data_IF_099563140453
#
_entry.id   IF_099563140453
#
_cell.length_a   1.000
_cell.length_b   1.000
_cell.length_c   1.000
_cell.angle_alpha   90.00
_cell.angle_beta   90.00
_cell.angle_gamma   90.00
#
_symmetry.space_group_name_H-M   'P 1'
#
loop_
_entity.id
_entity.type
_entity.pdbx_description
1 polymer ?
#
# COMPACT_ATOMS: atom_id res chain seq x y z
N UNK A 1 -27.49 27.39 -54.82
CA UNK A 1 -28.07 26.21 -54.67
C UNK A 1 -26.24 25.98 -54.89
N UNK A 2 -25.86 25.47 -53.55
CA UNK A 2 -24.25 25.52 -53.73
C UNK A 2 -23.75 23.84 -52.95
N UNK A 3 -22.50 23.72 -54.00
CA UNK A 3 -22.35 22.15 -53.93
C UNK A 3 -21.63 22.07 -52.71
N UNK A 4 -21.99 20.63 -52.64
CA UNK A 4 -21.30 19.56 -51.73
C UNK A 4 -19.90 18.88 -52.27
N UNK A 5 -18.77 19.27 -51.50
CA UNK A 5 -17.52 18.52 -51.38
C UNK A 5 -17.86 17.53 -50.27
N UNK A 6 -17.45 16.28 -51.16
CA UNK A 6 -17.11 14.65 -50.56
C UNK A 6 -15.50 14.33 -50.36
N UNK A 7 -14.78 14.43 -49.72
CA UNK A 7 -13.90 13.43 -49.26
C UNK A 7 -12.70 13.43 -49.62
N UNK A 8 -11.97 13.69 -49.06
CA UNK A 8 -10.43 13.73 -48.86
C UNK A 8 -10.44 12.93 -47.45
N UNK A 9 -9.67 11.79 -47.48
CA UNK A 9 -9.44 10.81 -46.21
C UNK A 9 -7.71 11.43 -45.98
N UNK A 10 -7.46 12.05 -45.00
CA UNK A 10 -5.88 12.15 -44.74
C UNK A 10 -6.03 10.98 -43.35
N UNK A 11 -4.46 10.16 -43.77
CA UNK A 11 -4.08 9.58 -42.45
C UNK A 11 -2.82 10.47 -41.29
N UNK A 12 -3.83 10.71 -40.26
CA UNK A 12 -3.21 11.35 -39.02
C UNK A 12 -2.10 10.12 -38.46
N UNK A 13 -0.88 10.10 -38.58
CA UNK A 13 -0.09 9.49 -38.28
C UNK A 13 0.48 10.62 -36.71
N UNK A 14 -0.46 10.18 -35.97
CA UNK A 14 0.49 11.55 -34.79
C UNK A 14 1.39 10.65 -34.13
N UNK A 15 2.31 11.31 -33.99
CA UNK A 15 3.94 11.15 -33.31
C UNK A 15 3.67 11.05 -31.91
N UNK A 16 4.49 10.60 -31.62
CA UNK A 16 4.87 10.27 -29.99
C UNK A 16 5.74 11.47 -29.75
N UNK A 17 5.87 11.92 -29.34
CA UNK A 17 6.43 13.17 -28.42
C UNK A 17 6.66 12.36 -27.70
N UNK A 18 8.51 11.39 -28.07
CA UNK A 18 9.18 11.24 -26.52
C UNK A 18 10.28 12.58 -26.64
N UNK A 19 10.10 13.20 -25.63
CA UNK A 19 11.11 13.98 -24.91
C UNK A 19 12.68 13.67 -24.41
N UNK A 20 13.25 14.38 -25.96
CA UNK A 20 14.65 13.10 -25.11
C UNK A 20 15.35 14.25 -24.07
N UNK A 21 16.08 13.15 -23.20
CA UNK A 21 16.35 13.85 -22.19
C UNK A 21 18.15 14.07 -22.75
N UNK A 22 18.69 14.91 -22.98
CA UNK A 22 19.96 14.98 -23.85
C UNK A 22 20.86 15.98 -22.90
N UNK A 23 21.90 14.83 -22.95
CA UNK A 23 23.11 15.96 -22.06
C UNK A 23 23.73 15.29 -20.37
N UNK A 24 23.67 14.29 -20.47
CA UNK A 24 25.58 13.95 -19.61
C UNK A 24 25.79 12.03 -19.78
N UNK A 25 27.03 12.09 -20.93
CA UNK A 25 27.57 10.42 -21.11
C UNK A 25 28.48 10.70 -19.95
N UNK A 26 27.90 9.97 -18.50
CA UNK A 26 28.44 9.03 -18.01
C UNK A 26 27.64 8.19 -18.00
N UNK A 27 28.20 6.67 -18.32
CA UNK A 27 27.19 5.76 -18.58
C UNK A 27 27.59 4.56 -18.20
N UNK A 28 28.04 5.18 -16.58
CA UNK A 28 28.05 4.11 -15.50
C UNK A 28 26.16 4.06 -14.76
N UNK A 29 25.90 2.79 -15.54
CA UNK A 29 24.73 2.63 -14.48
C UNK A 29 25.12 2.39 -12.57
N UNK A 30 25.44 3.04 -11.82
CA UNK A 30 25.76 3.39 -10.74
C UNK A 30 24.66 2.57 -10.19
N UNK A 31 24.54 1.41 -9.10
CA UNK A 31 23.89 0.23 -8.99
C UNK A 31 23.02 1.27 -7.99
N UNK A 32 21.50 1.03 -7.90
CA UNK A 32 21.25 1.57 -6.40
C UNK A 32 21.47 0.97 -5.12
N UNK A 33 21.81 1.64 -3.85
CA UNK A 33 22.39 1.48 -2.76
C UNK A 33 21.58 1.71 -1.83
N UNK A 34 20.49 0.32 -1.86
CA UNK A 34 19.38 0.71 -0.85
C UNK A 34 19.91 1.55 0.85
N UNK A 35 21.78 0.24 1.37
CA UNK A 35 22.06 0.58 2.48
C UNK A 35 22.25 2.00 2.72
N UNK A 36 22.56 2.93 2.01
CA UNK A 36 22.66 4.07 1.93
C UNK A 36 20.84 4.84 2.20
N UNK A 37 19.71 4.62 1.58
CA UNK A 37 18.60 5.54 2.18
C UNK A 37 18.21 4.34 3.59
N UNK A 38 18.19 3.22 3.78
CA UNK A 38 18.18 2.79 4.88
C UNK A 38 19.06 3.58 6.31
N UNK A 39 20.11 3.69 5.76
CA UNK A 39 21.20 4.41 7.04
C UNK A 39 20.43 5.51 7.04
N UNK A 40 20.05 6.36 6.42
CA UNK A 40 19.60 7.55 6.66
C UNK A 40 18.48 8.29 7.13
N UNK A 41 17.49 6.71 6.86
CA UNK A 41 15.85 6.87 7.53
C UNK A 41 16.05 5.87 9.27
N UNK A 42 17.01 5.28 9.22
CA UNK A 42 17.28 4.50 10.30
C UNK A 42 18.12 5.44 11.42
N UNK A 43 19.03 6.44 11.02
CA UNK A 43 19.39 7.67 12.01
C UNK A 43 19.04 8.49 12.10
N UNK A 44 17.89 9.06 10.94
CA UNK A 44 17.16 10.17 11.45
C UNK A 44 15.71 10.09 12.31
N UNK A 45 15.14 8.99 11.87
CA UNK A 45 13.69 8.60 12.08
C UNK A 45 13.56 7.27 12.60
N UNK A 46 14.48 6.48 13.05
CA UNK A 46 14.56 5.27 13.71
C UNK A 46 14.34 3.94 12.65
N UNK A 47 14.19 2.28 13.43
CA UNK A 47 14.33 1.72 12.53
C UNK A 47 12.87 1.20 12.10
N UNK A 48 12.28 1.47 12.97
CA UNK A 48 10.51 1.26 13.00
C UNK A 48 10.53 1.78 11.45
N UNK A 49 10.62 3.41 11.54
CA UNK A 49 10.66 4.30 9.92
C UNK A 49 11.25 3.84 9.09
N UNK A 50 11.94 3.15 9.03
CA UNK A 50 12.93 2.31 7.94
C UNK A 50 11.88 1.09 7.16
N UNK A 51 11.37 -0.10 8.25
CA UNK A 51 10.75 -0.63 8.13
C UNK A 51 9.19 -0.05 7.41
N UNK A 52 8.53 0.79 7.47
CA UNK A 52 7.68 1.41 6.96
C UNK A 52 7.88 2.04 5.16
N UNK A 53 9.17 2.90 5.74
CA UNK A 53 9.56 3.42 4.31
C UNK A 53 10.31 2.22 3.15
N UNK A 54 10.21 1.44 3.45
CA UNK A 54 10.88 0.15 2.49
C UNK A 54 9.46 -0.31 2.28
N UNK A 55 8.79 -0.60 3.06
CA UNK A 55 7.43 -0.82 1.73
C UNK A 55 6.70 0.33 1.00
N UNK A 56 7.05 1.50 1.52
CA UNK A 56 6.87 2.53 0.57
C UNK A 56 7.52 2.69 -0.66
N UNK A 57 8.94 2.53 -0.61
CA UNK A 57 9.75 2.38 -1.61
C UNK A 57 9.52 1.16 -2.48
N UNK A 58 9.09 -0.04 -2.05
CA UNK A 58 9.16 -1.18 -2.64
C UNK A 58 7.71 -0.84 -3.63
N UNK A 59 6.13 0.16 -2.81
CA UNK A 59 5.65 -0.11 -3.81
C UNK A 59 5.57 1.20 -4.55
N UNK A 60 6.50 2.08 -4.56
CA UNK A 60 6.53 3.40 -5.56
C UNK A 60 7.20 2.39 -6.99
N UNK A 61 8.69 1.90 -6.18
CA UNK A 61 9.34 0.52 -7.62
C UNK A 61 8.54 0.10 -8.62
N UNK A 62 7.38 -0.26 -8.28
CA UNK A 62 6.50 -1.03 -8.91
C UNK A 62 6.09 0.28 -10.17
N UNK A 63 6.08 1.11 -10.22
CA UNK A 63 6.21 2.38 -11.48
C UNK A 63 7.10 1.25 -12.73
N UNK A 64 8.22 1.39 -12.41
CA UNK A 64 9.87 0.85 -13.37
C UNK A 64 8.86 -0.53 -14.06
N UNK A 65 8.32 -1.21 -13.47
CA UNK A 65 7.59 -2.24 -14.00
C UNK A 65 6.44 -2.11 -15.45
N UNK A 66 7.12 -2.75 -16.22
CA UNK A 66 6.13 -2.64 -17.40
C UNK A 66 5.32 -3.49 -17.70
N UNK A 67 3.71 -3.08 -18.13
CA UNK A 67 2.61 -4.15 -17.98
C UNK A 67 1.87 -4.27 -16.91
N UNK A 68 2.30 -3.65 -16.12
CA UNK A 68 1.11 -3.77 -14.62
C UNK A 68 -0.24 -2.73 -14.87
N UNK A 69 -1.18 -2.74 -14.59
CA UNK A 69 -2.52 -2.45 -15.38
C UNK A 69 -2.95 -1.47 -14.08
N UNK A 70 -3.24 -2.18 -13.05
CA UNK A 70 -3.74 -1.50 -11.69
C UNK A 70 -2.27 -0.95 -10.92
N UNK A 71 -2.76 -0.17 -9.74
CA UNK A 71 -1.70 0.78 -9.18
C UNK A 71 -1.27 -0.05 -7.84
N UNK A 72 -0.32 -0.11 -6.86
CA UNK A 72 -0.39 -0.08 -5.54
C UNK A 72 -0.83 0.48 -4.42
N UNK A 73 -1.33 0.70 -4.08
CA UNK A 73 -1.96 1.07 -2.62
C UNK A 73 -1.17 0.81 -1.29
N UNK A 74 -0.98 1.61 -0.63
CA UNK A 74 -0.29 1.06 0.85
C UNK A 74 -0.64 2.54 1.73
N UNK A 75 -1.44 1.95 3.01
CA UNK A 75 -1.97 2.87 3.82
C UNK A 75 -1.37 2.34 5.13
N UNK A 76 -0.19 3.88 5.76
CA UNK A 76 0.63 3.57 7.22
C UNK A 76 -0.77 3.56 8.12
N UNK A 77 -1.07 2.60 8.75
CA UNK A 77 -2.01 2.87 9.92
C UNK A 77 -1.60 2.73 11.17
N UNK A 78 -1.74 3.74 12.25
CA UNK A 78 -0.98 3.92 13.69
C UNK A 78 -1.92 4.72 14.03
N UNK A 79 -1.79 4.91 15.55
CA UNK A 79 -2.31 6.14 16.33
C UNK A 79 -1.94 7.59 16.15
N UNK A 80 -2.76 8.80 16.36
CA UNK A 80 -1.91 9.91 16.30
C UNK A 80 -0.86 10.02 16.88
N UNK A 81 -0.33 11.31 16.65
CA UNK A 81 1.30 11.47 17.30
C UNK A 81 2.38 10.42 17.00
N UNK A 82 2.09 8.94 16.04
CA UNK A 82 3.38 8.42 16.00
C UNK A 82 4.20 8.69 14.97
N UNK A 83 3.73 9.69 14.31
CA UNK A 83 5.08 10.07 13.60
C UNK A 83 4.59 9.63 11.85
N UNK A 84 3.12 9.03 11.38
CA UNK A 84 2.80 8.42 10.25
C UNK A 84 3.23 9.53 9.13
N UNK A 85 3.27 11.09 9.44
CA UNK A 85 3.15 12.46 8.16
C UNK A 85 4.49 12.34 8.34
N UNK A 86 5.37 12.02 9.39
CA UNK A 86 7.20 12.32 9.20
C UNK A 86 7.24 11.32 7.83
N UNK A 87 6.97 9.79 8.20
CA UNK A 87 7.61 9.24 7.32
C UNK A 87 6.74 9.52 5.67
N UNK A 88 6.26 10.19 5.73
CA UNK A 88 5.24 10.52 3.94
C UNK A 88 6.53 12.20 3.72
N UNK A 89 7.07 13.00 4.72
CA UNK A 89 7.81 13.84 4.16
C UNK A 89 9.04 13.73 3.38
N UNK A 90 9.76 12.76 3.46
CA UNK A 90 10.81 12.07 2.72
C UNK A 90 10.69 12.29 0.95
N UNK A 91 9.24 11.98 1.05
CA UNK A 91 8.68 12.06 -0.79
C UNK A 91 8.10 13.12 -1.26
N UNK A 92 8.29 13.90 -0.36
CA UNK A 92 7.59 15.65 -0.76
C UNK A 92 8.82 16.32 -1.65
N UNK A 93 8.19 16.58 -2.96
CA UNK A 93 9.01 17.90 -3.60
C UNK A 93 9.73 17.33 -4.40
N UNK A 94 9.29 15.55 -5.00
CA UNK A 94 9.87 14.83 -5.95
C UNK A 94 8.62 14.91 -7.19
N UNK A 95 8.54 15.84 -7.28
CA UNK A 95 7.17 16.28 -7.93
C UNK A 95 7.31 15.36 -9.72
N UNK A 96 8.16 15.26 -9.89
CA UNK A 96 8.49 14.02 -11.52
C UNK A 96 7.86 12.95 -10.98
N UNK A 97 7.91 12.32 -9.71
CA UNK A 97 7.40 10.68 -9.56
C UNK A 97 6.50 10.86 -8.37
N UNK A 98 6.29 12.10 -7.68
CA UNK A 98 5.18 12.23 -6.51
C UNK A 98 4.45 13.17 -6.67
N UNK A 99 3.18 13.05 -6.28
CA UNK A 99 1.95 13.85 -6.29
C UNK A 99 0.99 14.48 -4.86
N UNK A 100 1.71 15.58 -4.15
CA UNK A 100 1.20 15.35 -2.88
C UNK A 100 -0.06 16.05 -2.65
N UNK A 101 -1.22 15.42 -2.21
CA UNK A 101 -2.71 16.46 -1.72
C UNK A 101 -2.87 15.81 -0.19
N UNK A 102 -2.96 17.21 0.37
CA UNK A 102 -3.77 17.10 1.68
C UNK A 102 -5.28 16.77 1.85
N UNK A 103 -6.10 16.78 1.07
CA UNK A 103 -7.37 16.53 0.98
C UNK A 103 -8.28 16.21 -0.91
N UNK A 104 -8.25 15.26 -0.77
CA UNK A 104 -8.94 15.02 -2.24
C UNK A 104 -10.46 14.61 -2.13
N UNK A 105 -11.22 14.57 -3.11
CA UNK A 105 -12.40 14.53 -3.30
C UNK A 105 -13.02 13.21 -4.36
N UNK A 106 -13.92 12.41 -4.62
CA UNK A 106 -13.80 11.75 -5.67
C UNK A 106 -13.85 12.51 -6.74
N UNK A 107 -14.69 14.04 -6.53
CA UNK A 107 -15.01 14.58 -7.61
C UNK A 107 -13.92 15.17 -8.27
N UNK A 108 -12.47 15.25 -7.66
CA UNK A 108 -11.48 15.91 -8.27
C UNK A 108 -10.53 15.20 -8.96
N UNK A 109 -10.93 13.81 -9.34
CA UNK A 109 -10.69 12.93 -10.31
C UNK A 109 -11.07 13.21 -11.54
N UNK A 110 -11.89 13.74 -11.72
CA UNK A 110 -12.58 14.11 -13.16
C UNK A 110 -13.86 14.88 -13.31
N UNK A 111 -13.84 16.20 -12.89
CA UNK A 111 -14.62 17.04 -12.68
C UNK A 111 -15.95 17.99 -13.37
N UNK A 112 -16.50 17.35 -14.57
CA UNK A 112 -17.97 17.63 -14.93
C UNK A 112 -18.46 19.20 -14.74
N UNK A 113 -17.43 20.40 -14.33
CA UNK A 113 -17.55 21.93 -14.62
C UNK A 113 -18.32 22.01 -15.91
N UNK A 114 -19.33 22.40 -16.20
CA UNK A 114 -20.01 22.80 -17.18
C UNK A 114 -19.68 24.48 -17.76
N UNK A 115 -19.28 25.45 -17.23
CA UNK A 115 -18.38 26.26 -17.30
C UNK A 115 -17.29 26.55 -18.13
N UNK A 116 -16.67 25.26 -18.22
CA UNK A 116 -15.24 25.57 -18.42
C UNK A 116 -14.65 24.16 -20.02
N UNK A 117 -14.17 24.47 -20.67
CA UNK A 117 -13.84 23.74 -21.83
C UNK A 117 -13.11 22.24 -21.33
N UNK A 118 -13.20 21.20 -22.46
CA UNK A 118 -12.61 19.87 -22.20
C UNK A 118 -11.30 20.27 -21.81
N UNK A 119 -10.38 20.66 -22.25
CA UNK A 119 -9.17 21.20 -21.99
C UNK A 119 -8.33 22.03 -21.14
N UNK A 120 -9.71 22.75 -20.68
CA UNK A 120 -9.21 23.53 -19.94
C UNK A 120 -9.63 22.44 -18.18
N UNK A 121 -10.67 21.40 -18.61
CA UNK A 121 -11.27 20.35 -17.90
C UNK A 121 -9.99 19.78 -17.38
N UNK A 122 -9.28 19.25 -18.52
CA UNK A 122 -7.62 17.83 -18.54
C UNK A 122 -6.95 19.02 -17.50
N UNK A 123 -6.82 20.12 -17.95
CA UNK A 123 -5.58 21.03 -16.98
C UNK A 123 -5.56 20.64 -15.78
N UNK A 124 -6.98 20.69 -14.86
CA UNK A 124 -7.44 20.70 -13.76
C UNK A 124 -7.22 19.62 -13.21
N UNK A 125 -8.24 18.94 -13.48
CA UNK A 125 -8.52 17.16 -13.42
C UNK A 125 -7.37 16.63 -12.50
N UNK A 126 -7.43 15.88 -11.66
CA UNK A 126 -6.74 15.07 -10.64
C UNK A 126 -6.05 13.95 -11.19
N UNK A 127 -7.05 12.84 -11.94
CA UNK A 127 -6.32 11.99 -13.09
C UNK A 127 -5.65 12.02 -14.17
N UNK A 128 -5.49 12.70 -14.88
CA UNK A 128 -4.29 13.03 -15.80
C UNK A 128 -2.76 13.47 -14.85
N UNK A 129 -3.12 14.58 -13.84
CA UNK A 129 -1.77 14.79 -12.73
C UNK A 129 -1.14 13.86 -12.51
N UNK A 130 -1.94 12.59 -12.03
CA UNK A 130 -1.27 11.58 -11.29
C UNK A 130 -0.68 10.20 -12.15
N UNK A 131 -1.01 10.29 -13.29
CA UNK A 131 -0.37 9.66 -14.34
C UNK A 131 0.91 9.08 -14.42
N UNK A 132 1.21 7.91 -13.73
CA UNK A 132 2.67 7.31 -13.46
C UNK A 132 3.46 7.79 -12.30
N UNK A 133 2.82 8.81 -11.79
CA UNK A 133 3.22 9.30 -10.31
C UNK A 133 2.33 8.37 -9.22
N UNK A 134 3.34 8.43 -7.73
CA UNK A 134 2.64 8.17 -6.70
C UNK A 134 1.63 9.36 -5.84
N UNK A 135 0.38 9.01 -5.87
CA UNK A 135 -0.54 10.20 -4.96
C UNK A 135 -0.21 9.76 -3.40
N UNK A 136 0.30 10.71 -2.71
CA UNK A 136 0.50 11.02 -1.43
C UNK A 136 -0.43 11.97 -0.54
N UNK A 137 -1.11 11.05 0.43
CA UNK A 137 -2.13 12.01 1.51
C UNK A 137 -1.83 11.50 2.64
N UNK A 138 -1.33 12.73 3.34
CA UNK A 138 -0.87 12.62 4.51
C UNK A 138 -1.75 12.45 5.76
N UNK A 139 -3.27 12.77 5.45
CA UNK A 139 -3.98 11.97 6.35
C UNK A 139 -5.65 11.95 5.57
N UNK A 140 -5.96 10.64 5.43
CA UNK A 140 -7.04 10.34 4.92
C UNK A 140 -8.32 9.49 5.83
N UNK A 141 -7.90 10.30 7.35
CA UNK A 141 -9.40 9.93 8.20
C UNK A 141 -10.59 10.46 7.79
N UNK A 142 -10.95 11.28 6.94
CA UNK A 142 -11.77 12.20 6.74
C UNK A 142 -12.70 10.71 5.61
N UNK A 143 -12.15 10.09 5.14
CA UNK A 143 -12.39 9.08 3.82
C UNK A 143 -13.37 7.95 4.54
N UNK A 144 -12.99 7.73 5.54
CA UNK A 144 -13.27 6.46 6.52
C UNK A 144 -14.32 7.31 7.58
N UNK A 145 -14.59 8.41 7.36
CA UNK A 145 -15.66 9.29 8.26
C UNK A 145 -17.35 9.27 7.85
N UNK A 146 -17.98 9.41 8.62
CA UNK A 146 -19.58 9.77 8.32
C UNK A 146 -20.25 8.04 8.07
N UNK A 147 -21.56 8.13 7.09
CA UNK A 147 -22.44 7.34 6.87
C UNK A 147 -21.74 6.41 6.14
N UNK A 148 -22.03 4.74 5.71
CA UNK A 148 -21.65 4.12 5.28
C UNK A 148 -21.97 4.42 3.75
N UNK A 149 -22.66 5.24 3.16
CA UNK A 149 -23.05 4.97 1.90
C UNK A 149 -22.13 6.46 1.11
N UNK A 150 -21.83 7.20 2.57
CA UNK A 150 -20.73 8.13 1.87
C UNK A 150 -19.49 7.62 1.45
N UNK A 151 -18.95 6.87 2.66
CA UNK A 151 -17.73 5.51 2.52
C UNK A 151 -17.76 5.36 1.43
N UNK A 152 -19.18 4.59 1.11
CA UNK A 152 -19.00 3.43 -0.23
C UNK A 152 -18.66 4.24 -1.38
N UNK A 153 -19.34 5.85 -1.83
CA UNK A 153 -18.94 6.17 -2.55
C UNK A 153 -18.05 6.98 -2.87
N UNK A 154 -17.49 7.70 -2.54
CA UNK A 154 -15.81 7.41 -1.90
C UNK A 154 -14.97 6.66 -2.57
N UNK A 155 -14.94 5.23 -1.48
CA UNK A 155 -14.21 4.67 -1.56
C UNK A 155 -14.02 4.26 -3.00
N UNK A 156 -15.70 4.01 -3.61
CA UNK A 156 -15.96 3.03 -4.87
C UNK A 156 -14.98 3.60 -6.15
N UNK A 157 -15.19 4.99 -5.98
CA UNK A 157 -14.79 6.07 -7.28
C UNK A 157 -12.90 5.72 -7.18
N UNK A 158 -12.48 6.01 -6.04
CA UNK A 158 -11.40 5.43 -5.21
C UNK A 158 -10.27 3.87 -6.25
N UNK A 159 -11.64 3.27 -5.78
CA UNK A 159 -10.96 1.76 -6.26
C UNK A 159 -11.29 1.91 -7.91
N UNK A 160 -12.01 2.33 -9.09
CA UNK A 160 -12.42 2.59 -9.98
C UNK A 160 -10.73 3.34 -10.75
N UNK A 161 -10.51 4.56 -10.24
CA UNK A 161 -9.19 4.87 -10.82
C UNK A 161 -7.97 4.40 -10.30
N UNK A 162 -8.00 3.32 -8.98
CA UNK A 162 -6.35 2.75 -8.68
C UNK A 162 -6.91 1.18 -10.04
N UNK A 163 -7.65 0.97 -10.44
CA UNK A 163 -7.13 0.42 -11.60
C UNK A 163 -6.78 0.32 -13.08
N UNK A 164 -6.71 1.99 -13.08
CA UNK A 164 -5.39 2.42 -13.97
C UNK A 164 -5.82 2.13 -14.96
N UNK A 165 -7.51 2.31 -15.56
CA UNK A 165 -7.83 2.03 -17.09
C UNK A 165 -8.83 3.55 -17.16
N UNK A 166 -8.49 4.45 -16.13
CA UNK A 166 -8.98 5.98 -16.51
C UNK A 166 -10.21 5.42 -15.61
N UNK A 167 -11.05 6.98 -15.64
CA UNK A 167 -12.44 6.74 -15.21
C UNK A 167 -13.47 7.86 -16.20
N UNK A 168 -14.42 7.41 -16.24
CA UNK A 168 -15.77 7.65 -17.00
C UNK A 168 -17.20 7.91 -16.19
N UNK A 169 -17.69 9.16 -16.44
CA UNK A 169 -18.75 9.23 -15.82
C UNK A 169 -19.95 9.78 -16.40
N UNK A 170 -21.13 9.46 -16.50
CA UNK A 170 -22.14 10.83 -17.00
C UNK A 170 -22.60 11.62 -16.10
N UNK A 171 -23.09 12.56 -16.36
CA UNK A 171 -24.09 14.29 -15.47
C UNK A 171 -25.00 14.30 -16.77
N UNK A 172 -25.95 15.01 -16.59
CA UNK A 172 -26.66 15.76 -17.00
C UNK A 172 -26.56 16.90 -17.82
N UNK A 173 -25.60 17.19 -17.12
CA UNK A 173 -25.16 18.83 -17.65
C UNK A 173 -23.82 18.68 -19.11
N UNK A 174 -23.57 17.63 -18.94
CA UNK A 174 -22.37 17.32 -19.79
C UNK A 174 -22.33 15.91 -20.83
N UNK A 175 -22.89 14.98 -20.20
CA UNK A 175 -23.35 13.99 -21.01
C UNK A 175 -22.27 12.95 -20.36
N UNK A 176 -21.62 11.94 -21.35
CA UNK A 176 -20.22 11.20 -20.57
C UNK A 176 -19.07 11.80 -20.87
N UNK A 177 -18.27 11.74 -19.76
CA UNK A 177 -16.96 12.38 -19.48
C UNK A 177 -16.29 11.80 -19.04
N UNK A 178 -14.85 11.99 -19.27
CA UNK A 178 -13.75 11.47 -18.60
C UNK A 178 -12.65 11.39 -19.28
N UNK A 179 -11.39 9.60 -19.11
CA UNK A 179 -10.39 9.34 -19.71
C UNK A 179 -10.82 7.96 -19.91
N UNK A 180 -9.89 7.66 -20.68
CA UNK A 180 -9.93 5.77 -20.68
C UNK A 180 -8.33 5.67 -21.25
N UNK A 181 -7.84 4.39 -21.19
CA UNK A 181 -6.84 4.31 -21.46
C UNK A 181 -5.40 3.82 -19.82
N UNK A 182 -4.47 4.15 -19.97
CA UNK A 182 -3.22 4.33 -19.19
C UNK A 182 -3.72 5.09 -18.28
N UNK A 183 -4.33 5.17 -17.16
CA UNK A 183 -3.51 6.50 -16.07
C UNK A 183 -3.38 5.71 -14.87
N UNK A 184 -2.76 4.49 -14.74
CA UNK A 184 -1.93 4.19 -13.17
C UNK A 184 -1.32 4.91 -12.75
N UNK A 185 -1.64 5.21 -11.49
CA UNK A 185 -1.05 5.66 -11.00
C UNK A 185 -0.77 5.08 -9.22
N UNK A 186 0.27 5.23 -8.45
CA UNK A 186 0.46 4.47 -7.19
C UNK A 186 -0.20 5.57 -6.14
N UNK A 187 -0.71 5.04 -4.66
CA UNK A 187 -0.99 5.13 -3.80
C UNK A 187 -0.56 5.08 -2.29
N UNK A 188 -0.14 6.31 -1.80
CA UNK A 188 0.12 6.10 -0.44
C UNK A 188 -0.91 7.31 0.75
N UNK A 189 -1.25 6.73 1.59
CA UNK A 189 -2.25 7.04 2.49
C UNK A 189 -1.30 6.58 3.71
N UNK A 190 -1.59 7.75 5.26
CA UNK A 190 -1.79 7.95 6.58
C UNK A 190 -2.87 7.92 7.45
N UNK A 191 -3.75 7.12 7.86
CA UNK A 191 -4.70 7.13 8.75
C UNK A 191 -4.72 6.26 10.14
N UNK A 192 -5.39 6.90 11.09
CA UNK A 192 -5.47 6.20 12.48
C UNK A 192 -6.50 5.25 12.28
N UNK A 193 -6.32 4.54 13.40
CA UNK A 193 -7.15 3.00 13.21
C UNK A 193 -8.56 2.88 12.44
N UNK A 194 -8.66 2.28 11.32
CA UNK A 194 -9.95 1.99 10.69
C UNK A 194 -10.76 1.73 11.54
N UNK A 195 -11.79 2.32 11.63
CA UNK A 195 -13.21 1.98 12.56
C UNK A 195 -13.92 0.47 11.53
N UNK A 196 -14.48 -0.75 12.72
CA UNK A 196 -14.93 -1.83 11.51
C UNK A 196 -15.74 -1.65 10.91
N UNK A 197 -16.86 -0.64 10.89
CA UNK A 197 -17.60 -0.09 10.16
C UNK A 197 -16.61 0.58 8.37
N UNK A 198 -15.83 0.63 8.95
CA UNK A 198 -15.29 1.62 7.50
C UNK A 198 -14.31 0.33 6.77
N UNK A 199 -13.52 -0.57 7.83
CA UNK A 199 -13.25 -1.77 6.89
C UNK A 199 -14.42 -2.80 6.64
N UNK A 200 -15.74 -2.81 7.10
CA UNK A 200 -16.63 -3.78 6.50
C UNK A 200 -17.00 -2.58 5.37
N UNK A 201 -17.03 -1.04 5.19
CA UNK A 201 -17.43 -0.61 3.61
C UNK A 201 -16.51 -0.97 2.50
N UNK A 202 -15.09 -0.53 3.12
CA UNK A 202 -13.72 -1.24 2.28
C UNK A 202 -13.96 -2.19 1.68
N UNK A 203 -13.77 -3.52 2.38
CA UNK A 203 -14.18 -5.19 2.02
C UNK A 203 -15.23 -5.26 1.02
N UNK A 204 -16.34 -4.55 1.11
CA UNK A 204 -17.66 -4.59 -0.05
C UNK A 204 -16.87 -3.91 -1.72
N UNK A 205 -16.77 -2.77 -1.31
CA UNK A 205 -16.17 -2.21 -2.48
C UNK A 205 -14.91 -2.62 -2.96
N UNK A 206 -14.19 -3.39 -2.66
CA UNK A 206 -13.12 -4.18 -3.12
C UNK A 206 -11.66 -3.62 -2.28
N UNK A 207 -10.87 -4.53 -1.75
CA UNK A 207 -9.29 -4.15 -1.00
C UNK A 207 -8.40 -3.83 -2.22
N UNK A 208 -8.11 -2.63 -2.69
CA UNK A 208 -6.92 -2.25 -3.06
C UNK A 208 -5.87 -1.73 -2.40
N UNK A 209 -6.05 -1.70 -1.09
CA UNK A 209 -4.93 -0.74 -0.33
C UNK A 209 -4.83 -2.42 0.77
N UNK A 210 -3.09 -2.19 0.64
CA UNK A 210 -2.71 -2.88 1.49
C UNK A 210 -1.77 -2.16 2.65
N UNK A 211 -1.98 -2.72 4.18
CA UNK A 211 -1.80 -1.64 5.35
C UNK A 211 -0.23 -2.20 5.81
N UNK A 212 0.59 -1.31 6.30
CA UNK A 212 1.71 -1.15 7.63
C UNK A 212 1.06 -0.47 8.37
N UNK A 213 2.13 -1.33 9.88
CA UNK A 213 1.64 -0.58 10.85
C UNK A 213 2.18 0.32 11.73
N UNK A 214 1.89 1.49 11.99
CA UNK A 214 3.35 2.41 12.48
C UNK A 214 2.56 2.18 14.23
N UNK A 215 3.74 1.60 15.01
CA UNK A 215 3.28 1.83 16.68
C UNK A 215 4.04 2.91 17.39
N UNK A 216 3.29 3.07 18.20
CA UNK A 216 4.19 3.99 18.76
C UNK A 216 4.67 3.82 20.34
N UNK A 217 5.83 3.20 20.21
CA UNK A 217 6.75 2.43 21.20
C UNK A 217 7.95 3.09 21.61
N UNK A 218 7.81 4.17 21.51
CA UNK A 218 9.35 5.30 22.08
C UNK A 218 9.11 5.15 23.30
N UNK A 219 9.77 4.51 23.78
CA UNK A 219 10.55 4.63 25.73
C UNK A 219 10.32 6.28 25.77
N UNK A 220 9.81 6.84 26.66
CA UNK A 220 9.51 8.67 27.23
C UNK A 220 10.71 9.07 27.28
N UNK A 221 11.51 8.38 28.13
CA UNK A 221 13.03 8.88 27.93
C UNK A 221 13.98 9.08 27.13
N UNK A 222 13.43 8.31 25.83
CA UNK A 222 14.58 8.21 24.21
C UNK A 222 14.00 9.14 23.99
N UNK A 223 12.15 9.73 23.94
CA UNK A 223 11.62 10.39 23.11
C UNK A 223 12.08 12.38 23.50
N UNK A 224 12.18 12.22 24.91
CA UNK A 224 12.42 13.76 26.07
C UNK A 224 14.03 13.68 25.14
N UNK A 225 15.04 12.43 25.54
CA UNK A 225 16.06 12.56 25.30
C UNK A 225 16.16 13.00 23.69
N UNK A 226 15.83 12.80 22.45
CA UNK A 226 15.50 13.22 20.87
C UNK A 226 14.58 14.50 21.35
N UNK A 227 14.02 14.91 21.87
CA UNK A 227 13.27 16.21 21.80
C UNK A 227 14.16 17.86 22.67
N UNK A 228 15.07 17.23 23.25
CA UNK A 228 16.26 18.20 23.75
C UNK A 228 17.25 17.99 23.67
N UNK A 229 18.29 17.02 22.80
CA UNK A 229 19.57 17.15 22.76
C UNK A 229 19.68 16.36 20.94
N UNK A 230 18.14 16.23 20.35
CA UNK A 230 18.85 15.75 19.06
C UNK A 230 18.75 16.87 17.69
N UNK A 231 18.96 16.70 16.89
CA UNK A 231 18.96 17.62 15.71
C UNK A 231 17.50 18.16 15.65
N UNK A 232 17.03 19.60 15.12
CA UNK A 232 15.69 20.20 15.00
C UNK A 232 14.91 19.35 14.34
N UNK A 233 13.22 18.89 14.14
CA UNK A 233 13.13 18.02 13.04
C UNK A 233 12.64 18.59 11.48
N UNK A 234 13.10 19.59 11.16
CA UNK A 234 13.18 20.18 10.00
C UNK A 234 14.45 19.73 9.61
N UNK A 235 15.41 19.62 10.22
CA UNK A 235 16.66 19.00 9.60
C UNK A 235 16.41 17.52 9.81
N UNK A 236 16.14 16.85 10.21
CA UNK A 236 16.03 15.75 10.03
C UNK A 236 14.97 14.82 9.06
N UNK A 237 13.97 16.02 8.68
CA UNK A 237 13.26 15.67 7.77
C UNK A 237 14.11 16.13 6.10
N UNK A 238 14.88 17.19 6.40
CA UNK A 238 15.93 17.74 5.41
C UNK A 238 16.59 16.31 4.73
N UNK A 239 17.67 15.89 5.85
CA UNK A 239 18.27 14.95 5.56
C UNK A 239 17.76 13.02 4.77
N UNK A 240 17.03 13.41 5.49
CA UNK A 240 15.78 12.08 5.01
C UNK A 240 15.37 12.35 3.45
N UNK A 241 14.65 13.47 3.18
CA UNK A 241 14.34 13.77 1.79
C UNK A 241 15.67 14.06 0.67
N UNK A 242 16.87 14.46 1.33
CA UNK A 242 17.59 15.14 0.13
C UNK A 242 18.19 13.35 -0.16
N UNK A 243 18.44 12.30 0.75
CA UNK A 243 19.01 11.07 0.63
C UNK A 243 17.42 9.89 -0.68
N UNK A 244 16.47 10.26 0.04
CA UNK A 244 15.19 9.64 -1.18
C UNK A 244 15.15 10.17 -2.04
N UNK A 245 15.25 11.87 -2.32
CA UNK A 245 14.87 11.89 -3.50
C UNK A 245 16.62 11.85 -4.37
N UNK A 246 17.37 11.72 -3.95
CA UNK A 246 18.80 11.34 -5.04
C UNK A 246 18.86 9.79 -4.84
N UNK A 247 18.06 8.85 -4.00
CA UNK A 247 18.52 7.36 -4.55
C UNK A 247 17.65 7.38 -5.57
N UNK A 248 15.87 7.75 -5.27
CA UNK A 248 14.94 7.52 -5.99
C UNK A 248 15.18 7.78 -7.53
N UNK A 249 16.14 9.01 -7.71
CA UNK A 249 16.57 9.48 -9.79
C UNK A 249 17.52 8.76 -9.45
N UNK A 250 18.63 7.77 -9.07
CA UNK A 250 19.62 7.24 -9.47
C UNK A 250 18.76 5.70 -9.95
N UNK A 251 17.64 5.09 -8.78
CA UNK A 251 16.83 4.24 -9.49
C UNK A 251 16.13 4.38 -10.48
N UNK A 252 15.37 5.62 -10.72
CA UNK A 252 14.81 5.57 -12.11
C UNK A 252 15.67 5.59 -13.42
N UNK A 253 17.40 6.42 -13.12
CA UNK A 253 17.81 6.54 -14.25
C UNK A 253 18.50 4.69 -14.09
N UNK A 254 18.76 3.60 -13.44
CA UNK A 254 19.13 2.71 -13.61
C UNK A 254 18.62 2.21 -13.97
N UNK A 255 17.48 1.70 -13.81
CA UNK A 255 16.15 0.90 -14.66
C UNK A 255 15.76 1.27 -15.96
N UNK A 256 15.90 2.66 -16.29
CA UNK A 256 15.50 3.26 -17.57
C UNK A 256 14.02 4.04 -16.95
N UNK A 257 14.23 4.34 -15.91
CA UNK A 257 11.95 5.29 -15.51
C UNK A 257 10.88 3.82 -16.17
N UNK A 258 9.82 4.54 -16.05
CA UNK A 258 8.83 4.41 -15.87
C UNK A 258 8.52 3.43 -16.85
N UNK A 259 7.76 1.89 -16.88
CA UNK A 259 7.62 0.96 -17.25
C UNK A 259 8.74 0.37 -18.18
N UNK A 260 10.17 0.84 -18.15
CA UNK A 260 10.92 0.22 -18.27
C UNK A 260 11.47 -1.35 -18.24
N UNK A 261 11.41 -1.82 -17.30
CA UNK A 261 11.54 -3.38 -16.71
C UNK A 261 11.20 -4.55 -17.31
N UNK A 262 11.31 -4.73 -18.24
CA UNK A 262 9.91 -6.28 -18.54
C UNK A 262 10.67 -7.36 -17.95
N UNK A 263 9.53 -8.04 -16.92
CA UNK A 263 10.05 -8.95 -15.67
C UNK A 263 10.19 -10.72 -16.34
N UNK A 264 11.02 -10.97 -16.43
CA UNK A 264 10.87 -12.65 -17.13
C UNK A 264 11.10 -13.42 -16.04
N UNK A 265 11.39 -13.21 -14.87
CA UNK A 265 12.14 -14.14 -14.09
C UNK A 265 10.74 -14.83 -13.07
N UNK A 266 10.77 -15.38 -12.93
CA UNK A 266 9.81 -16.56 -11.92
C UNK A 266 10.86 -16.43 -10.52
N UNK A 267 10.05 -16.04 -9.47
CA UNK A 267 10.56 -16.56 -8.31
C UNK A 267 11.08 -18.03 -7.79
N UNK A 268 11.53 -18.40 -6.64
CA UNK A 268 11.67 -19.84 -6.48
C UNK A 268 10.24 -19.96 -5.87
N UNK A 269 10.04 -22.03 -5.65
CA UNK A 269 9.29 -22.18 -5.30
C UNK A 269 9.07 -21.96 -4.27
N UNK A 270 9.68 -21.66 -3.00
CA UNK A 270 9.82 -20.91 -1.63
C UNK A 270 9.51 -19.90 -1.71
N UNK A 271 9.54 -18.91 -2.85
CA UNK A 271 9.23 -17.53 -2.63
C UNK A 271 7.71 -17.68 -2.95
N UNK A 272 7.22 -19.04 -3.70
CA UNK A 272 5.79 -18.64 -4.62
C UNK A 272 4.84 -19.23 -2.98
N UNK A 273 5.48 -20.26 -2.63
CA UNK A 273 4.82 -21.10 -1.52
C UNK A 273 4.68 -19.72 -0.40
N UNK A 274 5.77 -19.20 0.04
CA UNK A 274 5.60 -18.21 0.79
C UNK A 274 4.67 -16.70 0.60
N UNK A 275 4.79 -16.35 -0.46
CA UNK A 275 3.56 -15.76 -1.09
C UNK A 275 2.17 -15.85 -1.11
N UNK A 276 1.75 -17.33 -1.31
CA UNK A 276 0.67 -18.22 -1.33
C UNK A 276 -0.08 -18.13 0.31
N UNK A 277 0.78 -18.25 1.10
CA UNK A 277 0.49 -18.58 2.45
C UNK A 277 0.32 -17.29 3.02
N UNK A 278 1.01 -15.91 2.96
CA UNK A 278 0.53 -14.72 3.19
C UNK A 278 -0.41 -14.02 2.58
N UNK A 279 -0.68 -15.10 1.32
CA UNK A 279 -1.99 -14.02 0.41
C UNK A 279 -3.37 -15.28 1.04
N UNK A 280 -3.41 -16.10 1.28
CA UNK A 280 -4.15 -16.94 2.23
C UNK A 280 -4.58 -16.41 3.97
N UNK A 281 -3.26 -15.89 4.61
CA UNK A 281 -3.37 -15.60 5.73
C UNK A 281 -4.36 -14.04 5.56
N UNK A 282 -3.73 -13.14 4.77
CA UNK A 282 -4.43 -11.39 4.63
C UNK A 282 -6.00 -12.14 4.14
N UNK A 283 -6.30 -13.26 3.38
CA UNK A 283 -7.67 -13.69 2.42
C UNK A 283 -8.42 -13.72 3.58
N UNK A 284 -8.63 -14.77 4.76
CA UNK A 284 -9.36 -15.03 5.74
C UNK A 284 -9.27 -13.65 6.69
N UNK A 285 -8.09 -13.64 7.17
CA UNK A 285 -8.02 -12.61 8.44
C UNK A 285 -8.72 -10.96 7.89
N UNK A 286 -9.20 -10.70 6.75
CA UNK A 286 -8.80 -9.58 6.30
C UNK A 286 -10.63 -9.97 6.30
N UNK A 287 -11.12 -10.79 5.54
CA UNK A 287 -12.68 -10.83 5.26
C UNK A 287 -13.62 -10.48 6.31
N UNK A 288 -14.38 -9.40 6.11
CA UNK A 288 -15.82 -9.23 6.97
C UNK A 288 -16.94 -10.69 7.24
N UNK A 289 -16.95 -10.87 8.45
CA UNK A 289 -18.56 -11.45 8.96
C UNK A 289 -19.78 -10.76 7.96
N UNK A 290 -20.49 -11.47 7.23
CA UNK A 290 -22.17 -11.19 6.75
C UNK A 290 -22.67 -12.59 7.37
N UNK A 291 -23.67 -12.36 7.88
CA UNK A 291 -24.82 -12.94 8.78
C UNK A 291 -23.63 -14.82 8.69
N UNK A 292 -23.08 -13.80 9.83
CA UNK A 292 -22.05 -14.94 10.40
C UNK A 292 -21.09 -15.96 9.21
N UNK A 293 -20.87 -15.80 8.35
CA UNK A 293 -20.37 -16.19 7.03
C UNK A 293 -19.04 -15.38 6.77
N UNK A 294 -17.99 -15.61 6.34
CA UNK A 294 -16.89 -14.45 5.98
C UNK A 294 -16.86 -14.57 4.72
N UNK A 295 -17.25 -13.25 3.94
CA UNK A 295 -16.60 -12.57 2.37
C UNK A 295 -15.55 -12.72 2.56
N UNK A 296 -15.09 -13.44 1.19
CA UNK A 296 -13.33 -13.94 1.08
C UNK A 296 -13.36 -13.26 -0.19
N UNK A 297 -12.22 -11.92 -0.35
CA UNK A 297 -11.86 -11.35 -1.92
C UNK A 297 -11.34 -12.57 -2.42
N UNK A 298 -11.17 -12.31 -3.71
CA UNK A 298 -10.05 -13.14 -4.63
C UNK A 298 -8.50 -13.50 -3.75
N UNK A 299 -8.70 -14.73 -4.33
CA UNK A 299 -6.86 -14.75 -3.89
C UNK A 299 -5.78 -14.65 -4.46
N UNK A 300 -6.26 -14.62 -5.93
CA UNK A 300 -5.51 -13.79 -6.99
C UNK A 300 -4.97 -12.54 -6.96
N UNK A 301 -5.99 -11.50 -6.36
CA UNK A 301 -5.76 -10.47 -6.37
C UNK A 301 -5.08 -9.87 -4.93
N UNK A 302 -5.53 -10.45 -4.01
CA UNK A 302 -4.40 -10.29 -2.97
C UNK A 302 -2.75 -10.73 -3.55
N UNK A 303 -2.65 -12.17 -3.55
CA UNK A 303 -1.38 -12.85 -4.61
C UNK A 303 -0.65 -11.93 -5.13
N UNK A 304 -1.52 -11.12 -6.57
CA UNK A 304 -0.83 -9.99 -7.28
C UNK A 304 -0.76 -8.95 -6.66
N UNK A 305 -1.02 -8.35 -5.53
CA UNK A 305 -0.43 -7.08 -5.09
C UNK A 305 0.55 -7.49 -4.29
N UNK A 306 1.14 -8.44 -3.74
CA UNK A 306 2.18 -8.98 -2.72
C UNK A 306 2.94 -9.65 -3.72
N UNK A 307 2.85 -10.05 -5.25
CA UNK A 307 4.05 -10.38 -5.77
C UNK A 307 4.47 -8.79 -6.36
N UNK A 308 3.24 -7.95 -6.35
CA UNK A 308 3.83 -6.80 -7.17
C UNK A 308 4.60 -6.42 -5.72
N UNK A 309 4.34 -5.94 -4.87
CA UNK A 309 5.30 -5.45 -3.63
C UNK A 309 6.67 -6.24 -3.63
N UNK A 310 7.07 -7.30 -3.77
CA UNK A 310 8.55 -8.14 -3.82
C UNK A 310 8.95 -8.00 -4.73
N UNK A 311 8.12 -7.78 -6.03
CA UNK A 311 9.37 -7.14 -7.57
C UNK A 311 9.54 -5.73 -7.10
N UNK A 312 8.32 -4.85 -6.38
CA UNK A 312 9.18 -3.61 -6.41
C UNK A 312 10.05 -3.33 -5.13
N UNK A 313 10.40 -4.52 -3.89
CA UNK A 313 11.39 -4.73 -3.39
C UNK A 313 12.79 -4.92 -4.15
N UNK A 314 13.01 -5.82 -5.14
CA UNK A 314 14.03 -6.50 -5.41
C UNK A 314 14.49 -5.76 -6.21
N UNK A 315 13.44 -4.69 -7.07
CA UNK A 315 13.91 -3.24 -7.95
C UNK A 315 14.93 -2.24 -7.22
N UNK A 316 14.22 -2.72 -5.63
CA UNK A 316 15.12 -1.51 -4.78
C UNK A 316 16.78 -1.70 -4.74
N UNK A 317 17.25 -3.04 -4.82
CA UNK A 317 18.58 -3.73 -4.86
C UNK A 317 18.71 -3.76 -6.60
N UNK A 318 18.01 -3.11 -7.12
CA UNK A 318 19.06 -3.02 -8.76
C UNK A 318 18.16 -4.73 -9.45
N UNK A 319 17.34 -5.32 -8.68
CA UNK A 319 17.75 -6.70 -9.09
C UNK A 319 16.58 -7.00 -9.82
N UNK A 320 15.81 -8.15 -11.09
CA UNK A 320 15.16 -8.29 -11.52
C UNK A 320 14.58 -9.30 -11.05
N UNK A 321 15.04 -10.32 -10.17
CA UNK A 321 14.36 -11.46 -9.82
C UNK A 321 14.03 -11.61 -8.49
N UNK A 322 13.30 -11.98 -7.85
CA UNK A 322 12.49 -12.10 -6.37
C UNK A 322 13.47 -13.09 -6.01
N UNK A 323 13.36 -12.68 -4.77
CA UNK A 323 14.32 -13.76 -3.80
C UNK A 323 14.09 -13.67 -2.33
N UNK A 324 14.56 -14.92 -1.42
CA UNK A 324 13.62 -14.91 0.06
C UNK A 324 13.34 -13.31 0.69
N UNK A 325 14.42 -12.77 0.45
CA UNK A 325 14.77 -11.34 1.50
C UNK A 325 13.70 -10.35 1.30
N UNK A 326 13.02 -10.33 -0.19
CA UNK A 326 12.05 -9.33 -0.84
C UNK A 326 10.32 -10.01 -0.17
N UNK A 327 10.43 -11.39 0.57
CA UNK A 327 9.09 -11.55 1.46
C UNK A 327 9.35 -10.81 2.39
N UNK A 328 10.37 -10.39 3.03
CA UNK A 328 9.96 -9.81 4.90
C UNK A 328 9.21 -8.47 4.79
N UNK A 329 9.02 -7.40 3.30
CA UNK A 329 8.20 -6.48 3.19
C UNK A 329 6.88 -6.91 2.97
N UNK A 330 6.62 -8.09 2.67
CA UNK A 330 5.28 -9.06 2.23
C UNK A 330 4.79 -9.28 3.80
N UNK A 331 5.74 -9.82 4.40
CA UNK A 331 5.39 -10.32 5.70
C UNK A 331 5.02 -9.36 6.59
N UNK A 332 5.49 -8.26 6.67
CA UNK A 332 4.96 -7.20 7.71
C UNK A 332 3.92 -6.84 7.07
N UNK A 333 3.83 -6.61 5.84
CA UNK A 333 2.19 -6.07 5.38
C UNK A 333 0.79 -7.04 5.46
N UNK A 334 1.09 -8.08 5.19
CA UNK A 334 0.62 -9.44 5.79
C UNK A 334 -0.25 -9.46 6.92
N UNK A 335 0.63 -8.96 7.73
CA UNK A 335 0.25 -9.16 9.18
C UNK A 335 -0.67 -7.53 9.95
N UNK A 336 -0.01 -6.43 9.16
CA UNK A 336 -0.67 -5.79 8.95
C UNK A 336 -2.07 -5.22 8.57
N UNK A 337 -2.47 -5.83 7.48
CA UNK A 337 -3.49 -5.38 6.40
C UNK A 337 -4.89 -6.05 6.96
N UNK A 338 -5.00 -6.83 8.39
CA UNK A 338 -5.73 -7.13 8.82
C UNK A 338 -6.30 -6.15 9.73
N UNK A 339 -7.74 -5.79 10.13
CA UNK A 339 -8.55 -5.08 10.95
C UNK A 339 -7.63 -4.93 12.37
N UNK A 340 -7.45 -3.66 12.37
CA UNK A 340 -6.08 -3.56 14.19
C UNK A 340 -7.16 -4.35 15.05
N UNK A 341 -8.65 -4.69 15.49
CA UNK A 341 -9.16 -5.02 16.30
C UNK A 341 -9.01 -6.92 16.91
N UNK A 342 -8.53 -7.54 15.27
CA UNK A 342 -7.98 -8.73 15.59
C UNK A 342 -6.80 -9.22 15.17
N UNK A 343 -6.05 -8.13 14.54
CA UNK A 343 -4.86 -8.49 14.38
C UNK A 343 -4.09 -8.91 15.67
N UNK A 344 -3.93 -8.69 16.91
CA UNK A 344 -3.40 -9.33 17.73
C UNK A 344 -3.84 -10.71 17.70
N UNK A 345 -5.09 -11.12 17.54
CA UNK A 345 -5.85 -12.67 18.03
C UNK A 345 -4.96 -13.17 16.95
N UNK A 346 -4.73 -12.83 15.65
CA UNK A 346 -4.93 -13.62 14.18
C UNK A 346 -2.62 -13.80 14.25
N UNK A 347 -2.04 -12.65 15.01
CA UNK A 347 -0.86 -13.26 14.81
C UNK A 347 -0.48 -13.73 16.69
N UNK A 348 -0.90 -14.03 17.29
CA UNK A 348 -1.28 -15.04 18.34
C UNK A 348 -1.38 -16.13 17.73
N UNK A 349 -2.17 -16.60 17.25
CA UNK A 349 -2.33 -17.73 16.30
C UNK A 349 -1.46 -18.63 15.54
N UNK A 350 -0.73 -17.72 14.79
CA UNK A 350 -0.09 -17.92 13.77
C UNK A 350 1.25 -17.79 14.60
N UNK A 351 2.03 -17.77 15.59
CA UNK A 351 3.08 -17.06 16.15
C UNK A 351 3.90 -18.80 16.32
N UNK A 352 5.04 -18.84 15.96
CA UNK A 352 5.57 -19.94 16.00
C UNK A 352 5.97 -20.53 16.85
N UNK A 353 5.87 -19.89 18.45
CA UNK A 353 6.02 -20.93 19.82
C UNK A 353 4.82 -21.14 20.13
N UNK A 354 3.22 -20.29 19.17
CA UNK A 354 2.41 -20.57 20.18
C UNK A 354 1.68 -21.86 19.11
N UNK A 355 2.29 -21.99 18.01
CA UNK A 355 1.18 -22.52 16.47
C UNK A 355 0.67 -23.87 16.95
N UNK A 356 0.57 -24.79 18.12
CA UNK A 356 -0.25 -25.54 18.49
C UNK A 356 -1.68 -25.47 18.77
N UNK A 357 -1.85 -24.97 19.90
CA UNK A 357 -3.07 -24.63 20.45
C UNK A 357 -2.75 -22.98 21.17
N UNK A 358 -3.44 -22.39 20.87
CA UNK A 358 -3.44 -20.69 21.52
C UNK A 358 -4.66 -20.52 22.37
N UNK A 359 -4.80 -20.76 23.50
CA UNK A 359 -5.43 -20.36 25.10
C UNK A 359 -5.57 -18.69 24.97
N UNK A 360 -7.30 -18.61 25.60
CA UNK A 360 -7.73 -16.94 26.01
C UNK A 360 -6.53 -16.20 26.65
N UNK A 361 -6.09 -16.89 27.65
CA UNK A 361 -4.71 -16.22 28.02
C UNK A 361 -3.74 -15.73 26.96
N UNK A 362 -3.50 -16.53 26.60
CA UNK A 362 -1.96 -16.15 25.55
C UNK A 362 -2.86 -14.99 24.80
N UNK A 363 -3.96 -14.87 24.09
CA UNK A 363 -4.43 -14.25 22.89
C UNK A 363 -5.19 -13.28 23.72
N UNK A 364 -4.99 -12.86 25.06
CA UNK A 364 -5.16 -11.92 25.67
C UNK A 364 -3.52 -11.03 25.87
N UNK A 365 -3.32 -11.88 26.29
CA UNK A 365 -1.96 -10.77 26.37
C UNK A 365 -1.20 -10.90 25.07
N UNK A 366 -0.91 -11.32 24.26
CA UNK A 366 -0.52 -11.56 22.92
C UNK A 366 -1.20 -10.23 22.64
N UNK A 367 -2.51 -10.14 22.25
CA UNK A 367 -3.59 -9.01 21.59
C UNK A 367 -3.20 -7.65 22.64
N UNK A 368 -2.84 -7.33 23.58
CA UNK A 368 -3.00 -6.35 24.87
C UNK A 368 -4.34 -6.57 25.26
N UNK A 369 -5.47 -7.33 24.79
CA UNK A 369 -6.64 -6.95 25.81
C UNK A 369 -7.11 -7.88 26.78
N UNK A 370 -8.40 -7.59 27.16
CA UNK A 370 -9.38 -8.22 28.43
C UNK A 370 -9.38 -9.65 27.27
N UNK A 371 -9.52 -10.52 28.61
CA UNK A 371 -10.22 -12.10 28.41
C UNK A 371 -11.42 -12.27 27.74
N UNK A 372 -12.36 -11.60 28.08
CA UNK A 372 -13.54 -11.11 27.68
C UNK A 372 -13.27 -11.15 26.15
N UNK A 373 -12.53 -10.22 25.65
CA UNK A 373 -12.80 -9.65 24.19
C UNK A 373 -11.64 -10.81 23.57
N UNK A 374 -10.45 -11.27 23.95
CA UNK A 374 -9.87 -12.30 23.66
C UNK A 374 -10.99 -13.52 23.44
N UNK A 375 -11.55 -13.80 24.29
CA UNK A 375 -12.67 -15.22 23.88
C UNK A 375 -13.38 -14.83 22.61
N UNK A 376 -13.85 -13.49 22.46
CA UNK A 376 -14.98 -13.18 21.54
C UNK A 376 -14.02 -13.18 19.89
N UNK A 377 -12.93 -13.23 20.03
CA UNK A 377 -11.73 -13.22 19.01
C UNK A 377 -11.23 -14.71 18.42
N UNK A 378 -11.47 -14.93 19.42
CA UNK A 378 -11.01 -16.66 19.18
C UNK A 378 -12.04 -17.10 18.38
N UNK A 379 -13.45 -16.98 19.26
CA UNK A 379 -14.58 -17.38 17.75
C UNK A 379 -14.73 -16.81 16.62
N UNK A 380 -14.08 -16.31 16.71
CA UNK A 380 -14.40 -14.70 15.55
C UNK A 380 -13.38 -15.58 14.68
N UNK A 381 -11.88 -16.04 15.08
CA UNK A 381 -11.24 -16.51 14.21
C UNK A 381 -11.56 -18.26 13.61
N UNK A 382 -12.54 -18.62 14.76
CA UNK A 382 -12.76 -19.86 14.22
C UNK A 382 -14.19 -19.56 13.10
N UNK A 383 -14.90 -18.71 13.46
CA UNK A 383 -15.96 -18.27 12.17
C UNK A 383 -14.88 -17.83 10.67
N UNK A 384 -13.88 -17.39 10.93
CA UNK A 384 -13.35 -17.13 9.73
C UNK A 384 -12.61 -17.93 9.04
N UNK A 385 -12.62 -19.41 9.97
CA UNK A 385 -11.87 -20.14 9.13
C UNK A 385 -10.26 -20.49 9.75
N UNK A 386 -9.91 -19.79 10.53
CA UNK A 386 -8.32 -19.48 10.72
C UNK A 386 -8.28 -20.82 11.66
N UNK A 387 -9.02 -21.69 12.31
CA UNK A 387 -8.28 -22.61 13.58
C UNK A 387 -9.76 -23.09 13.70
N UNK A 388 -10.24 -24.01 14.64
CA UNK A 388 -10.66 -24.53 15.75
C UNK A 388 -10.40 -24.83 16.73
N UNK A 389 -11.65 -24.02 17.51
CA UNK A 389 -12.09 -24.48 19.07
C UNK A 389 -11.62 -25.61 19.83
N UNK A 390 -11.11 -25.75 20.74
CA UNK A 390 -11.19 -27.10 21.55
C UNK A 390 -11.54 -26.31 22.78
N UNK A 391 -12.53 -27.22 23.52
CA UNK A 391 -12.85 -27.39 25.24
C UNK A 391 -12.19 -28.15 25.42
N UNK A 392 -11.33 -27.95 26.44
CA UNK A 392 -10.76 -28.81 27.44
C UNK A 392 -10.88 -27.98 28.75
N UNK A 393 -9.55 -28.03 29.82
CA UNK A 393 -9.30 -27.45 30.91
C UNK A 393 -9.71 -25.85 30.64
N UNK A 394 -9.46 -25.54 29.67
CA UNK A 394 -9.83 -23.77 29.46
C UNK A 394 -10.08 -24.07 27.68
N UNK A 395 -10.64 -22.73 27.23
CA UNK A 395 -10.96 -22.35 25.45
C UNK A 395 -9.95 -22.05 25.31
N UNK A 396 -9.20 -22.83 23.74
CA UNK A 396 -7.68 -22.68 23.34
C UNK A 396 -8.54 -23.56 21.65
N UNK A 397 -7.86 -22.27 20.99
CA UNK A 397 -7.65 -22.52 19.25
C UNK A 397 -6.69 -22.93 18.69
N UNK A 398 -6.74 -24.17 17.81
CA UNK A 398 -5.64 -24.73 17.35
C UNK A 398 -5.63 -24.12 15.75
N UNK A 399 -4.45 -23.84 15.38
CA UNK A 399 -4.57 -22.89 13.46
C UNK A 399 -4.58 -24.29 13.28
N UNK A 400 -5.82 -24.13 11.57
CA UNK A 400 -5.75 -24.76 10.53
C UNK A 400 -4.18 -25.22 10.48
N UNK A 401 -3.43 -26.33 9.37
CA UNK A 401 -3.25 -26.47 8.60
C UNK A 401 -2.19 -25.46 7.78
N UNK A 402 -3.48 -25.08 6.92
CA UNK A 402 -2.79 -23.96 6.42
C UNK A 402 -2.51 -22.53 6.98
N UNK A 403 -2.64 -22.61 7.95
CA UNK A 403 -2.53 -20.94 9.16
C UNK A 403 -1.26 -21.65 10.22
N UNK A 404 -0.62 -22.66 9.77
CA UNK A 404 0.70 -22.96 10.57
C UNK A 404 2.34 -21.33 9.84
N UNK A 405 2.91 -21.40 10.88
CA UNK A 405 3.84 -20.46 10.05
C UNK A 405 4.64 -21.01 9.65
N UNK A 406 4.97 -20.59 8.25
CA UNK A 406 6.18 -21.76 7.42
C UNK A 406 7.41 -21.21 8.59
N UNK A 407 8.44 -22.63 8.64
CA UNK A 407 9.91 -22.53 9.39
C UNK A 407 10.65 -21.66 8.52
N UNK A 408 10.71 -21.87 7.36
CA UNK A 408 11.50 -20.41 6.19
C UNK A 408 11.25 -18.94 6.31
N UNK A 409 9.92 -18.61 7.03
CA UNK A 409 9.84 -17.11 7.01
C UNK A 409 10.38 -16.57 8.52
N UNK A 410 10.87 -15.52 8.39
CA UNK A 410 10.72 -14.19 9.18
C UNK A 410 9.45 -13.70 10.17
N UNK A 411 9.45 -14.55 11.27
CA UNK A 411 8.21 -13.75 12.06
C UNK A 411 8.88 -12.56 13.11
N UNK A 412 7.74 -10.94 12.36
CA UNK A 412 8.45 -10.33 12.87
C UNK A 412 8.32 -10.63 14.37
N UNK A 413 9.27 -10.43 15.38
CA UNK A 413 8.93 -9.80 16.25
C UNK A 413 8.54 -8.62 16.86
N UNK A 414 7.29 -8.67 17.96
CA UNK A 414 7.24 -7.27 18.51
C UNK A 414 7.65 -6.30 18.39
N UNK A 415 7.74 -5.15 18.07
CA UNK A 415 8.60 -4.29 19.10
C UNK A 415 7.67 -4.06 20.22
N UNK A 416 9.03 -3.60 21.65
CA UNK A 416 8.90 -3.98 22.86
C UNK A 416 9.18 -5.66 23.15
N UNK A 417 10.37 -6.19 22.98
CA UNK A 417 11.27 -6.40 24.44
C UNK A 417 12.51 -5.14 24.36
#
# INVERSE_FOLDING_TARGET
MIHNNDSDCIDDKQSHSTIPWAGESDDSKTEPDLDQIQSAITTNLGKESWEVMEVLLSAHATHLIQGLMAGMGIMIEGPSGCGKTTILRPLFGLDEQIYRSDDLTPASFVSADSSRTEEELAEIDLLPRLKGKTLVVPDMATWFNGPEEQIRERYGTFASVMDGDGFTRDSGSQGVRGYTGDYRFNFMGATTPISPRGHRVMSHVGNRLLFVTMTDETDDDKAFDSIFSGPEYGELVSRTREATHTYLRGLWKYHGGREAVNWESDPSDDAIDALRYLSRLIQYSRAPLREGSPQRESLRRVGTMLRNLARGHALLDGRTQVLMEDIDVCIRVALSTMPANRRGAVRALVHPETSSAVTTAEIADYGSMSRPTARKRMEELEDLGLGTVKQGKGKSICPDSDFVWPGNLNFPRRAAE
#
